data_IF_591229830171
#
_entry.id   IF_591229830171
#
_cell.length_a   1.000
_cell.length_b   1.000
_cell.length_c   1.000
_cell.angle_alpha   90.00
_cell.angle_beta   90.00
_cell.angle_gamma   90.00
#
_symmetry.space_group_name_H-M   'P 1'
#
loop_
_entity.id
_entity.type
_entity.pdbx_description
1 polymer ?
#
# COMPACT_ATOMS: atom_id res chain seq x y z
N UNK A 1 19.65 -43.09 64.19
CA UNK A 1 18.86 -42.34 62.93
C UNK A 1 20.43 -42.64 61.95
N UNK A 2 20.01 -43.85 60.83
CA UNK A 2 21.23 -43.46 60.03
C UNK A 2 21.63 -42.47 58.85
N UNK A 3 22.83 -42.12 58.91
CA UNK A 3 23.20 -41.25 58.54
C UNK A 3 23.39 -40.80 56.79
N UNK A 4 23.44 -42.47 56.40
CA UNK A 4 23.19 -42.95 54.77
C UNK A 4 21.74 -42.93 54.87
N UNK A 5 20.70 -43.03 54.81
CA UNK A 5 19.13 -42.64 54.87
C UNK A 5 19.11 -41.50 54.40
N UNK A 6 19.36 -40.40 55.56
CA UNK A 6 19.35 -38.91 55.75
C UNK A 6 19.96 -38.34 54.18
N UNK A 7 20.95 -38.55 53.89
CA UNK A 7 21.71 -38.76 52.66
C UNK A 7 21.27 -39.14 51.30
N UNK A 8 20.60 -40.33 51.55
CA UNK A 8 19.73 -41.01 50.29
C UNK A 8 18.03 -39.60 50.25
N UNK A 9 17.67 -39.73 50.73
CA UNK A 9 16.83 -39.00 50.90
C UNK A 9 17.16 -37.01 50.50
N UNK A 10 17.98 -36.77 50.89
CA UNK A 10 18.34 -35.14 50.85
C UNK A 10 18.69 -35.29 48.91
N UNK A 11 19.84 -36.49 48.47
CA UNK A 11 19.92 -36.11 47.27
C UNK A 11 18.54 -36.51 45.89
N UNK A 12 17.65 -37.26 46.49
CA UNK A 12 16.53 -37.43 45.85
C UNK A 12 15.45 -36.03 45.71
N UNK A 13 15.45 -35.55 46.67
CA UNK A 13 14.88 -34.18 46.67
C UNK A 13 15.53 -33.25 46.07
N UNK A 14 16.84 -32.98 46.21
CA UNK A 14 17.90 -32.07 45.53
C UNK A 14 17.68 -32.57 44.05
N UNK A 15 17.92 -33.68 43.88
CA UNK A 15 17.90 -34.03 42.08
C UNK A 15 16.06 -34.15 41.35
N UNK A 16 15.48 -33.82 42.08
CA UNK A 16 13.68 -33.84 41.61
C UNK A 16 13.58 -32.36 41.63
N UNK A 17 14.18 -31.50 42.46
CA UNK A 17 13.78 -30.44 42.86
C UNK A 17 14.96 -29.22 41.24
N UNK A 18 16.23 -29.87 41.18
CA UNK A 18 16.95 -29.59 39.92
C UNK A 18 16.61 -30.00 38.62
N UNK A 19 15.86 -31.11 38.50
CA UNK A 19 15.30 -31.96 37.08
C UNK A 19 13.87 -31.06 36.92
N UNK A 20 13.15 -30.38 38.05
CA UNK A 20 12.56 -29.75 37.87
C UNK A 20 12.10 -28.29 37.06
N UNK A 21 13.40 -27.68 37.90
CA UNK A 21 14.17 -25.96 37.80
C UNK A 21 14.66 -26.23 36.17
N UNK A 22 15.05 -27.18 35.65
CA UNK A 22 15.89 -27.30 34.30
C UNK A 22 14.67 -27.13 33.25
N UNK A 23 13.71 -28.16 33.47
CA UNK A 23 12.51 -28.51 32.71
C UNK A 23 11.83 -27.61 32.82
N UNK A 24 11.21 -26.49 33.65
CA UNK A 24 10.72 -25.35 34.27
C UNK A 24 11.37 -24.40 32.80
N UNK A 25 12.89 -24.54 33.16
CA UNK A 25 13.38 -23.19 32.47
C UNK A 25 13.52 -23.17 30.92
N UNK A 26 13.64 -24.71 30.60
CA UNK A 26 13.49 -25.27 29.00
C UNK A 26 12.32 -24.75 28.67
N UNK A 27 11.19 -25.12 29.39
CA UNK A 27 9.13 -25.06 28.64
C UNK A 27 9.02 -23.34 28.85
N UNK A 28 9.64 -22.18 29.55
CA UNK A 28 9.87 -21.43 29.43
C UNK A 28 10.15 -20.61 28.20
N UNK A 29 11.63 -21.68 27.75
CA UNK A 29 12.37 -20.75 26.66
C UNK A 29 10.98 -21.31 25.29
N UNK A 30 10.51 -22.61 25.58
CA UNK A 30 10.53 -22.69 24.32
C UNK A 30 9.05 -22.70 23.76
N UNK A 31 8.64 -21.87 25.37
CA UNK A 31 7.70 -20.91 24.70
C UNK A 31 7.29 -19.51 24.55
N UNK A 32 8.50 -19.43 25.14
CA UNK A 32 8.99 -17.32 24.92
C UNK A 32 9.30 -17.44 22.67
N UNK A 33 10.04 -18.44 22.91
CA UNK A 33 10.52 -18.43 21.13
C UNK A 33 9.09 -18.89 20.29
N UNK A 34 7.60 -19.87 20.61
CA UNK A 34 6.68 -19.98 19.99
C UNK A 34 6.10 -18.81 20.06
N UNK A 35 5.87 -17.83 21.07
CA UNK A 35 5.30 -16.65 20.96
C UNK A 35 5.90 -15.59 20.09
N UNK A 36 7.48 -15.45 20.04
CA UNK A 36 7.88 -14.75 19.08
C UNK A 36 7.95 -15.15 17.61
N UNK A 37 7.49 -16.04 17.05
CA UNK A 37 7.83 -16.93 15.99
C UNK A 37 6.10 -16.20 15.17
N UNK A 38 4.99 -16.62 16.53
CA UNK A 38 3.49 -16.30 15.92
C UNK A 38 3.22 -15.04 16.42
N UNK A 39 4.25 -13.88 16.95
CA UNK A 39 4.36 -12.57 16.61
C UNK A 39 4.47 -11.83 15.30
N UNK A 40 5.70 -12.78 14.44
CA UNK A 40 6.03 -12.24 13.47
C UNK A 40 5.63 -12.58 12.62
N UNK A 41 5.06 -13.85 12.45
CA UNK A 41 3.63 -14.54 11.75
C UNK A 41 2.10 -13.18 11.40
N UNK A 42 2.36 -12.47 12.95
CA UNK A 42 1.04 -12.04 13.09
C UNK A 42 1.36 -10.48 12.11
N UNK A 43 2.40 -9.42 12.52
CA UNK A 43 3.12 -8.63 12.10
C UNK A 43 3.17 -8.61 10.30
N UNK A 44 4.01 -9.82 9.99
CA UNK A 44 3.90 -10.34 8.77
C UNK A 44 2.56 -10.37 8.12
N UNK A 45 1.61 -10.85 8.31
CA UNK A 45 0.35 -10.69 7.82
C UNK A 45 -0.28 -9.58 7.45
N UNK A 46 -0.37 -8.48 8.93
CA UNK A 46 -1.10 -7.32 8.92
C UNK A 46 -0.19 -6.44 8.25
N UNK A 47 1.02 -6.23 8.39
CA UNK A 47 1.66 -5.70 7.16
C UNK A 47 1.31 -5.69 5.98
N UNK A 48 1.14 -7.22 4.97
CA UNK A 48 0.71 -7.38 4.14
C UNK A 48 -1.00 -7.31 3.47
N UNK A 49 -1.66 -7.14 4.54
CA UNK A 49 -2.81 -6.52 4.98
C UNK A 49 -3.35 -5.04 4.96
N UNK A 50 -2.57 -4.38 5.30
CA UNK A 50 -2.06 -3.42 5.67
C UNK A 50 -2.16 -2.68 3.86
N UNK A 51 -0.67 -2.99 3.02
CA UNK A 51 -0.15 -2.77 1.86
C UNK A 51 -1.27 -3.03 0.97
N UNK A 52 -1.77 -4.48 1.19
CA UNK A 52 -3.07 -4.77 0.07
C UNK A 52 -4.44 -4.26 0.05
N UNK A 53 -4.76 -3.39 1.16
CA UNK A 53 -6.06 -2.44 1.51
C UNK A 53 -5.13 -0.91 0.94
N UNK A 54 -4.26 -0.69 1.34
CA UNK A 54 -3.60 0.69 0.72
C UNK A 54 -3.39 0.77 -0.97
N UNK A 55 -3.24 -0.23 -1.31
CA UNK A 55 -2.92 -0.52 -2.93
C UNK A 55 -3.93 -0.87 -3.98
N UNK A 56 -4.71 -1.24 -3.11
CA UNK A 56 -6.24 -1.45 -3.62
C UNK A 56 -7.43 -0.51 -3.67
N UNK A 57 -7.49 1.06 -2.62
CA UNK A 57 -7.40 2.10 -2.82
C UNK A 57 -6.87 3.30 -3.76
N UNK A 58 -5.48 3.15 -3.74
CA UNK A 58 -4.31 4.10 -4.92
C UNK A 58 -4.93 3.74 -5.86
N UNK A 59 -4.92 1.92 -6.58
CA UNK A 59 -5.08 1.70 -7.57
C UNK A 59 -6.39 2.25 -8.37
N UNK A 60 -7.87 2.08 -7.59
CA UNK A 60 -8.94 2.49 -7.60
C UNK A 60 -9.19 4.13 -8.30
N UNK A 61 -8.51 4.83 -7.20
CA UNK A 61 -8.66 5.82 -7.18
C UNK A 61 -7.91 6.62 -8.46
N UNK A 62 -6.63 6.20 -8.88
CA UNK A 62 -6.07 6.56 -9.85
C UNK A 62 -6.93 6.47 -11.16
N UNK A 63 -7.48 5.31 -11.11
CA UNK A 63 -8.12 4.93 -12.14
C UNK A 63 -10.00 5.93 -12.06
N UNK A 64 -10.28 6.50 -11.37
CA UNK A 64 -11.31 7.11 -11.10
C UNK A 64 -11.19 8.50 -11.77
N UNK A 65 -10.20 8.95 -11.13
CA UNK A 65 -9.18 10.29 -11.73
C UNK A 65 -8.96 10.65 -12.57
N UNK A 66 -8.17 8.92 -13.31
CA UNK A 66 -8.06 9.33 -15.05
C UNK A 66 -9.40 9.13 -15.90
N UNK A 67 -10.43 8.60 -15.22
CA UNK A 67 -11.57 8.73 -15.83
C UNK A 67 -12.17 9.92 -16.09
N UNK A 68 -12.57 10.73 -14.65
CA UNK A 68 -12.95 11.85 -14.73
C UNK A 68 -12.38 12.81 -15.14
N UNK A 69 -10.73 12.61 -15.32
CA UNK A 69 -10.20 13.60 -17.06
C UNK A 69 -10.91 13.75 -18.00
N UNK A 70 -10.81 12.51 -18.60
CA UNK A 70 -11.42 12.10 -19.88
C UNK A 70 -12.83 12.18 -19.97
N UNK A 71 -13.94 12.34 -19.03
CA UNK A 71 -15.12 12.90 -19.08
C UNK A 71 -14.88 14.37 -18.83
N UNK A 72 -14.20 15.15 -17.85
CA UNK A 72 -14.18 16.27 -18.36
C UNK A 72 -14.09 17.01 -19.79
N UNK A 73 -12.95 16.31 -20.05
CA UNK A 73 -12.40 16.74 -21.87
C UNK A 73 -13.46 16.31 -22.66
N UNK A 74 -14.20 15.52 -22.49
CA UNK A 74 -15.76 15.27 -23.10
C UNK A 74 -16.16 16.46 -23.43
N UNK A 75 -16.73 17.26 -21.71
CA UNK A 75 -17.68 17.94 -21.73
C UNK A 75 -17.21 19.02 -22.25
N UNK A 76 -15.75 19.78 -21.89
CA UNK A 76 -14.97 20.70 -22.61
C UNK A 76 -14.77 20.84 -24.26
N UNK A 77 -14.97 19.62 -24.88
CA UNK A 77 -15.48 19.65 -26.08
C UNK A 77 -16.80 19.78 -26.65
N UNK A 78 -17.39 19.21 -25.82
CA UNK A 78 -19.41 19.81 -26.56
C UNK A 78 -19.94 21.01 -25.90
N UNK A 79 -19.63 21.22 -24.59
CA UNK A 79 -20.34 22.66 -23.65
C UNK A 79 -19.05 23.00 -23.11
N UNK A 80 -19.08 24.23 -22.31
CA UNK A 80 -18.88 24.89 -20.98
C UNK A 80 -19.13 23.50 -19.78
N UNK A 81 -17.93 23.40 -19.22
CA UNK A 81 -18.70 22.52 -17.78
C UNK A 81 -18.95 23.26 -16.68
N UNK A 82 -20.29 22.56 -16.29
CA UNK A 82 -20.87 22.98 -14.78
C UNK A 82 -20.46 22.47 -14.40
N UNK A 83 -21.10 23.43 -12.71
CA UNK A 83 -19.98 23.34 -11.23
C UNK A 83 -19.89 21.70 -10.91
N UNK A 84 -21.03 20.85 -10.91
CA UNK A 84 -21.74 19.39 -11.18
C UNK A 84 -20.20 19.06 -11.89
N UNK A 85 -19.65 18.87 -12.98
CA UNK A 85 -18.46 18.70 -13.94
C UNK A 85 -17.36 18.90 -13.21
N UNK A 86 -17.03 20.13 -13.28
CA UNK A 86 -15.88 20.40 -12.07
C UNK A 86 -15.86 19.81 -10.33
N UNK A 87 -16.60 19.93 -10.56
CA UNK A 87 -16.89 19.46 -8.86
C UNK A 87 -16.53 17.86 -8.50
N UNK A 88 -17.14 16.96 -9.86
CA UNK A 88 -16.67 15.66 -9.80
C UNK A 88 -15.13 15.69 -10.24
N UNK A 89 -14.61 16.13 -11.14
CA UNK A 89 -13.20 15.84 -11.30
C UNK A 89 -12.23 16.21 -9.94
N UNK A 90 -12.52 17.21 -9.50
CA UNK A 90 -11.71 17.50 -8.60
C UNK A 90 -11.97 16.75 -6.93
N UNK A 91 -13.19 16.10 -6.37
CA UNK A 91 -13.56 15.03 -5.64
C UNK A 91 -12.65 14.45 -6.17
N UNK A 92 -12.23 13.71 -7.20
CA UNK A 92 -11.30 12.26 -7.57
C UNK A 92 -9.68 12.57 -7.95
N UNK A 93 -9.75 13.73 -8.33
CA UNK A 93 -8.42 14.49 -7.72
C UNK A 93 -7.52 14.17 -6.40
N UNK A 94 -8.30 14.96 -5.58
CA UNK A 94 -8.58 14.62 -3.91
C UNK A 94 -8.42 13.45 -3.27
N UNK A 95 -9.70 12.40 -3.68
CA UNK A 95 -9.71 10.98 -3.47
C UNK A 95 -8.24 10.63 -3.76
N UNK A 96 -7.75 10.56 -4.74
CA UNK A 96 -6.25 10.33 -5.23
C UNK A 96 -5.30 10.80 -4.50
N UNK A 97 -5.15 12.36 -4.73
CA UNK A 97 -4.16 12.47 -3.71
C UNK A 97 -3.89 12.28 -2.20
N UNK A 98 -5.07 11.91 -1.27
CA UNK A 98 -5.23 11.37 0.00
C UNK A 98 -4.79 10.37 0.15
N UNK A 99 -5.04 8.98 -1.05
CA UNK A 99 -4.37 7.97 -0.82
C UNK A 99 -2.89 7.90 -1.37
N UNK A 100 -2.18 8.26 -2.32
CA UNK A 100 -1.29 8.79 -2.56
C UNK A 100 0.03 9.29 -1.43
N UNK A 101 -0.67 10.10 -0.70
CA UNK A 101 -0.04 10.08 0.12
C UNK A 101 0.08 9.38 1.44
N UNK A 102 -0.83 8.69 1.86
CA UNK A 102 -0.91 7.52 2.66
C UNK A 102 -0.03 6.38 2.50
N UNK A 103 -0.02 6.18 0.94
CA UNK A 103 0.66 4.91 0.11
C UNK A 103 2.49 5.75 0.64
N UNK A 104 2.58 6.72 0.24
CA UNK A 104 4.36 7.10 0.73
C UNK A 104 4.68 6.74 2.12
N UNK A 105 3.94 6.43 2.90
CA UNK A 105 4.26 5.73 4.05
C UNK A 105 4.17 4.48 4.34
N UNK A 106 3.79 3.65 3.50
CA UNK A 106 3.27 2.15 3.20
C UNK A 106 4.24 1.04 2.43
N UNK A 107 4.24 2.00 0.82
CA UNK A 107 4.56 1.20 0.15
C UNK A 107 6.46 1.29 -0.18
N UNK A 108 7.01 0.04 -0.58
CA UNK A 108 8.19 0.42 -0.49
C UNK A 108 8.47 1.01 -1.96
N UNK A 109 9.83 1.30 -1.94
CA UNK A 109 10.42 2.39 -2.88
C UNK A 109 10.24 1.61 -4.35
N UNK A 110 10.04 0.27 -4.71
CA UNK A 110 9.72 -0.27 -5.98
C UNK A 110 8.54 -0.08 -6.44
N UNK A 111 7.10 -0.25 -5.45
CA UNK A 111 5.91 0.98 -5.56
C UNK A 111 5.81 1.71 -5.82
N UNK A 112 6.54 2.83 -4.98
CA UNK A 112 6.77 4.32 -5.37
C UNK A 112 7.44 5.10 -6.54
N UNK A 113 8.22 4.21 -7.00
CA UNK A 113 8.76 5.08 -8.32
C UNK A 113 7.84 4.92 -9.61
N UNK A 114 6.68 3.99 -9.88
CA UNK A 114 6.02 3.67 -10.85
C UNK A 114 5.02 4.54 -10.62
N UNK A 115 4.28 4.35 -9.40
CA UNK A 115 3.67 5.49 -8.72
C UNK A 115 3.38 6.79 -8.82
N UNK A 116 4.95 7.43 -8.52
CA UNK A 116 5.11 8.96 -8.62
C UNK A 116 5.54 9.23 -9.82
N UNK A 117 5.78 8.42 -11.05
CA UNK A 117 5.46 8.76 -12.58
C UNK A 117 4.06 8.50 -12.96
N UNK A 118 2.90 8.02 -12.11
CA UNK A 118 1.26 8.01 -12.89
C UNK A 118 1.01 9.26 -11.98
N UNK A 119 1.66 9.39 -10.83
CA UNK A 119 0.83 10.63 -10.14
C UNK A 119 1.50 12.22 -10.60
N UNK A 120 2.69 12.27 -11.59
CA UNK A 120 3.18 13.39 -11.83
C UNK A 120 2.50 13.33 -12.80
N UNK A 121 1.96 12.28 -14.15
CA UNK A 121 0.86 12.34 -15.23
C UNK A 121 -0.01 12.86 -14.93
N UNK A 122 -1.04 12.33 -14.14
CA UNK A 122 -2.55 12.42 -13.61
C UNK A 122 -2.76 13.96 -13.32
N UNK A 123 -1.94 14.62 -12.62
CA UNK A 123 -1.49 15.76 -11.92
C UNK A 123 -0.99 16.74 -13.41
N UNK A 124 -0.38 16.62 -14.39
CA UNK A 124 0.18 17.01 -15.73
C UNK A 124 -1.60 17.00 -16.29
N UNK A 125 -1.84 16.29 -16.54
CA UNK A 125 -2.99 16.29 -17.67
C UNK A 125 -4.18 16.82 -16.91
N UNK A 126 -4.40 16.73 -15.18
CA UNK A 126 -5.25 17.74 -14.48
C UNK A 126 -4.88 19.19 -14.67
N UNK A 127 -3.43 19.91 -14.88
CA UNK A 127 -3.23 21.02 -14.72
C UNK A 127 -3.93 21.07 -16.25
N UNK A 128 -3.58 20.76 -17.27
CA UNK A 128 -3.58 21.08 -18.73
C UNK A 128 -5.45 21.09 -19.07
N UNK A 129 -6.01 20.29 -18.64
CA UNK A 129 -7.41 20.18 -18.51
C UNK A 129 -8.27 21.43 -18.30
N UNK A 130 -7.70 22.26 -16.40
CA UNK A 130 -8.19 23.32 -15.97
C UNK A 130 -7.23 24.69 -16.66
N UNK A 131 -5.65 24.50 -17.28
CA UNK A 131 -6.05 25.46 -18.22
C UNK A 131 -6.47 25.67 -19.44
N UNK A 132 -6.91 25.06 -20.08
CA UNK A 132 -7.90 24.61 -20.96
C UNK A 132 -9.90 25.19 -21.01
N UNK A 133 -9.87 24.61 -19.86
CA UNK A 133 -11.37 25.03 -19.18
C UNK A 133 -11.20 26.92 -18.62
N UNK A 134 -9.79 27.35 -18.33
CA UNK A 134 -9.86 28.67 -18.38
C UNK A 134 -9.43 29.47 -19.37
N UNK A 135 -9.27 29.22 -20.47
CA UNK A 135 -8.87 30.07 -21.83
C UNK A 135 -7.17 30.17 -21.48
N UNK A 136 -6.40 29.83 -20.69
CA UNK A 136 -5.34 30.09 -20.37
C UNK A 136 -4.40 28.81 -21.00
N UNK A 137 -4.35 27.99 -21.91
CA UNK A 137 -3.78 27.02 -22.45
C UNK A 137 -2.25 27.20 -22.85
N UNK A 138 -1.31 26.82 -22.68
CA UNK A 138 -0.05 26.59 -22.90
C UNK A 138 0.72 26.44 -24.17
N UNK A 139 1.94 26.87 -24.63
CA UNK A 139 1.76 26.62 -26.39
C UNK A 139 2.10 25.29 -26.19
N UNK A 140 1.24 24.44 -26.96
CA UNK A 140 0.73 23.28 -27.95
C UNK A 140 0.10 22.33 -26.85
N UNK A 141 -0.50 23.23 -26.27
CA UNK A 141 -1.62 22.52 -24.97
C UNK A 141 -3.43 22.80 -25.83
N UNK A 142 -3.79 21.75 -26.31
CA UNK A 142 -5.14 22.07 -26.86
C UNK A 142 -6.11 20.38 -26.45
N UNK A 143 -7.18 20.53 -26.64
CA UNK A 143 -7.95 19.14 -25.91
C UNK A 143 -7.60 18.10 -27.18
N UNK A 144 -6.92 17.92 -28.15
CA UNK A 144 -6.19 16.93 -28.56
C UNK A 144 -5.22 16.45 -28.41
N UNK A 145 -4.04 17.49 -27.67
CA UNK A 145 -3.15 16.87 -26.62
C UNK A 145 -3.39 16.25 -25.55
N UNK A 146 -4.21 17.22 -24.85
CA UNK A 146 -4.56 16.82 -23.47
C UNK A 146 -5.55 15.11 -23.56
N UNK A 147 -5.84 15.20 -24.74
CA UNK A 147 -6.72 13.59 -24.94
C UNK A 147 -5.68 12.47 -25.42
N UNK A 148 -4.61 13.03 -25.97
CA UNK A 148 -3.54 12.15 -26.24
C UNK A 148 -2.68 12.20 -25.04
N UNK A 149 -2.57 12.70 -23.83
CA UNK A 149 -1.61 12.72 -22.67
C UNK A 149 -2.88 11.70 -21.60
N UNK A 150 -3.69 11.98 -21.74
CA UNK A 150 -5.00 11.08 -20.75
C UNK A 150 -4.91 9.89 -21.46
N UNK A 151 -4.73 9.28 -22.76
CA UNK A 151 -4.71 8.00 -23.46
C UNK A 151 -3.36 7.53 -22.20
N UNK A 152 -2.51 7.82 -22.51
CA UNK A 152 -0.64 7.58 -21.65
C UNK A 152 -1.48 6.86 -20.48
N UNK A 153 -1.93 8.02 -19.49
CA UNK A 153 -2.16 7.49 -18.36
C UNK A 153 -2.77 5.90 -18.00
N UNK A 154 -2.97 5.34 -18.75
CA UNK A 154 -3.59 3.84 -18.47
C UNK A 154 -2.27 3.35 -19.06
N UNK A 155 -1.58 3.25 -19.38
CA UNK A 155 0.05 2.81 -18.98
C UNK A 155 0.82 2.80 -18.18
N UNK A 156 0.71 4.13 -17.73
CA UNK A 156 1.41 4.15 -16.24
C UNK A 156 0.74 3.98 -15.17
N UNK A 157 -1.12 3.56 -15.00
CA UNK A 157 -1.44 3.47 -14.11
C UNK A 157 -1.41 1.60 -13.91
N UNK A 158 -1.51 1.01 -15.18
CA UNK A 158 -1.25 -0.10 -15.28
C UNK A 158 0.40 -1.14 -15.13
N UNK A 159 1.30 0.01 -15.41
CA UNK A 159 2.85 -0.24 -14.55
C UNK A 159 2.91 0.06 -13.35
N UNK A 160 2.28 0.92 -12.64
CA UNK A 160 2.23 1.33 -11.06
C UNK A 160 1.52 -0.08 -10.44
N UNK A 161 0.29 -0.71 -10.97
CA UNK A 161 -0.26 -2.11 -10.79
C UNK A 161 0.13 -2.78 -10.91
N UNK A 162 1.11 -3.04 -11.97
CA UNK A 162 2.17 -4.55 -11.85
C UNK A 162 2.86 -4.74 -10.73
N UNK A 163 3.61 -3.31 -10.39
CA UNK A 163 4.53 -3.09 -9.40
C UNK A 163 3.83 -3.57 -7.94
N UNK A 164 2.65 -3.17 -7.65
CA UNK A 164 1.77 -3.51 -6.70
C UNK A 164 1.69 -4.49 -6.71
N UNK A 165 1.00 -5.74 -7.28
CA UNK A 165 1.20 -6.75 -7.37
C UNK A 165 2.15 -7.75 -7.11
N UNK A 166 3.77 -6.88 -7.81
CA UNK A 166 4.94 -7.81 -7.58
C UNK A 166 5.18 -7.77 -5.99
N UNK A 167 4.64 -6.26 -5.39
CA UNK A 167 5.26 -6.42 -3.94
C UNK A 167 4.43 -7.37 -3.11
N UNK A 168 2.77 -7.49 -3.89
CA UNK A 168 2.37 -8.71 -3.04
C UNK A 168 2.23 -10.08 -3.22
N UNK A 169 3.18 -10.09 -3.82
CA UNK A 169 3.59 -12.03 -4.42
C UNK A 169 2.30 -12.11 -5.15
N UNK A 170 1.56 -11.76 -6.12
CA UNK A 170 0.42 -11.92 -7.05
C UNK A 170 0.89 -11.85 -8.20
N UNK A 171 2.25 -11.03 -8.25
CA UNK A 171 2.53 -10.78 -9.91
C UNK A 171 3.34 -11.85 -10.39
N UNK A 172 2.72 -12.81 -11.75
CA UNK A 172 3.99 -13.31 -12.36
C UNK A 172 4.37 -13.11 -13.61
N UNK A 173 5.53 -13.44 -14.17
CA UNK A 173 5.91 -13.20 -15.02
C UNK A 173 4.69 -13.12 -16.39
N UNK A 174 4.56 -11.78 -17.28
CA UNK A 174 3.92 -11.59 -18.49
C UNK A 174 4.52 -11.51 -19.43
#
# INVERSE_FOLDING_TARGET
MDIAAVAIAVTGVTGTLGAALLTQRGAERAKRRELELSQAFSETRENLALRRDCYTHLYRDARQFATALNRHLRVLRDRTPGEDDARALDEAKDAHRNHWSETLMIAPDAVIAPGDIANQALTHVYGMVKRLEQGDARPGENLRSAAEAQDELWALIKTMRHAMRQDLGVGGEF
#
